data_IF_434366862756
#
_entry.id   IF_434366862756
#
_cell.length_a   1.000
_cell.length_b   1.000
_cell.length_c   1.000
_cell.angle_alpha   90.00
_cell.angle_beta   90.00
_cell.angle_gamma   90.00
#
_symmetry.space_group_name_H-M   'P 1'
#
loop_
_entity.id
_entity.type
_entity.pdbx_description
1 polymer ?
#
# COMPACT_ATOMS: atom_id res chain seq x y z
N UNK A 1 12.95 24.38 1.75
CA UNK A 1 12.49 23.78 1.24
C UNK A 1 12.36 22.43 1.73
N UNK A 2 11.62 21.78 2.23
CA UNK A 2 12.17 20.58 2.25
C UNK A 2 12.57 19.48 0.87
N UNK A 3 13.98 18.90 1.82
CA UNK A 3 14.41 18.51 0.51
C UNK A 3 13.66 16.34 0.63
N UNK A 4 13.56 16.45 -0.79
CA UNK A 4 13.07 15.02 -0.68
C UNK A 4 14.18 13.85 -0.48
N UNK A 5 14.67 13.41 0.54
CA UNK A 5 15.46 12.63 0.86
C UNK A 5 14.44 11.47 -0.04
N UNK A 6 15.51 10.95 -0.96
CA UNK A 6 15.30 10.16 -1.83
C UNK A 6 14.97 8.88 -0.96
N UNK A 7 13.58 8.05 -0.95
CA UNK A 7 13.69 6.42 -0.31
C UNK A 7 14.18 5.97 -1.31
N UNK A 8 14.92 5.04 -1.10
CA UNK A 8 15.27 4.07 -2.32
C UNK A 8 14.52 3.12 -2.68
N UNK A 9 13.21 2.85 -2.17
CA UNK A 9 11.89 1.75 -2.22
C UNK A 9 11.13 3.19 -3.23
N UNK A 10 11.60 3.88 -3.47
CA UNK A 10 10.67 5.03 -4.43
C UNK A 10 10.84 4.48 -5.89
N UNK A 11 10.24 4.15 -6.24
CA UNK A 11 10.33 3.96 -7.24
C UNK A 11 10.06 4.67 -8.70
N UNK A 12 9.13 6.11 -7.95
CA UNK A 12 8.05 7.04 -9.23
C UNK A 12 9.11 7.69 -9.49
N UNK A 13 8.79 8.29 -10.69
CA UNK A 13 9.32 9.48 -11.66
C UNK A 13 8.08 10.47 -11.93
N UNK A 14 7.75 10.02 -11.05
CA UNK A 14 6.08 11.31 -11.41
C UNK A 14 5.52 12.07 -10.29
N UNK A 15 6.27 13.51 -10.58
CA UNK A 15 5.71 14.48 -9.25
C UNK A 15 4.67 14.11 -8.40
N UNK A 16 4.73 14.16 -7.01
CA UNK A 16 3.70 14.06 -6.42
C UNK A 16 2.54 12.52 -6.13
N UNK A 17 3.65 11.76 -6.97
CA UNK A 17 3.30 10.18 -6.74
C UNK A 17 4.46 9.34 -5.79
N UNK A 18 3.98 8.68 -4.81
CA UNK A 18 5.40 8.02 -4.49
C UNK A 18 4.65 6.33 -4.33
N UNK A 19 5.38 5.96 -5.18
CA UNK A 19 5.56 4.66 -5.54
C UNK A 19 6.44 3.69 -4.80
N UNK A 20 6.61 2.79 -3.81
CA UNK A 20 7.12 1.72 -2.91
C UNK A 20 6.66 0.14 -3.11
N UNK A 21 7.55 -0.51 -3.18
CA UNK A 21 7.42 -1.47 -3.21
C UNK A 21 7.46 -2.31 -1.63
N UNK A 22 6.70 -2.84 -1.26
CA UNK A 22 7.31 -3.48 0.06
C UNK A 22 6.52 -4.84 0.56
N UNK A 23 6.96 -6.23 1.15
CA UNK A 23 6.21 -7.20 1.11
C UNK A 23 5.26 -6.99 2.79
N UNK A 24 4.91 -5.71 3.40
CA UNK A 24 4.31 -5.54 4.67
C UNK A 24 4.51 -3.56 4.26
N UNK A 25 2.88 -3.59 4.81
CA UNK A 25 3.04 -1.84 5.01
C UNK A 25 2.09 -2.10 6.75
N UNK A 26 2.18 -0.30 7.07
CA UNK A 26 1.21 0.15 7.98
C UNK A 26 0.72 1.23 7.23
N UNK A 27 -0.44 1.89 6.89
CA UNK A 27 -0.83 2.99 6.53
C UNK A 27 -1.78 3.57 7.72
N UNK A 28 -1.25 4.96 8.22
CA UNK A 28 -1.93 5.22 9.04
C UNK A 28 -2.17 6.97 8.82
N UNK A 29 -3.52 7.32 9.11
CA UNK A 29 -4.11 9.16 8.94
C UNK A 29 -3.06 10.22 10.30
N UNK A 30 -3.26 11.63 9.50
CA UNK A 30 -3.27 12.05 10.90
C UNK A 30 -4.22 12.18 11.67
N UNK A 31 -5.31 12.13 11.32
CA UNK A 31 -7.05 12.46 11.34
C UNK A 31 -7.84 11.51 11.52
N UNK A 32 -8.90 11.39 11.95
CA UNK A 32 -9.79 10.60 12.39
C UNK A 32 -9.39 9.21 11.53
N UNK A 33 -10.12 7.89 12.22
CA UNK A 33 -9.91 6.64 10.98
C UNK A 33 -10.53 7.08 9.89
N UNK A 34 -9.89 6.50 8.71
CA UNK A 34 -10.48 6.61 7.01
C UNK A 34 -10.94 5.35 7.00
N UNK A 35 -11.91 5.08 6.25
CA UNK A 35 -12.28 3.43 5.62
C UNK A 35 -11.79 3.35 4.37
N UNK A 36 -11.36 1.79 4.22
CA UNK A 36 -10.08 1.59 3.86
C UNK A 36 -10.89 0.62 2.91
N UNK A 37 -11.11 0.28 1.52
CA UNK A 37 -11.53 -1.05 0.61
C UNK A 37 -10.47 -1.51 -0.46
N UNK A 38 -11.14 -3.06 0.30
CA UNK A 38 -10.23 -4.08 -0.15
C UNK A 38 -11.00 -4.86 -1.15
N UNK A 39 -10.82 -4.48 -2.68
CA UNK A 39 -11.58 -5.77 -3.72
C UNK A 39 -12.59 -5.04 -4.35
N UNK A 40 -13.01 -3.82 -3.99
CA UNK A 40 -14.05 -2.89 -3.92
C UNK A 40 -15.09 -3.01 -2.61
N UNK A 41 -14.74 -3.62 -1.85
CA UNK A 41 -15.48 -3.64 -0.78
C UNK A 41 -15.01 -2.68 0.33
N UNK A 42 -15.63 -2.31 1.22
CA UNK A 42 -15.38 -1.53 2.67
C UNK A 42 -15.17 -2.68 3.69
N UNK A 43 -13.98 -2.45 4.25
CA UNK A 43 -13.54 -4.00 4.70
C UNK A 43 -12.65 -3.49 6.35
N UNK A 44 -12.28 -2.45 6.14
CA UNK A 44 -11.48 -1.65 7.58
C UNK A 44 -11.38 -0.74 7.53
N UNK A 45 -10.47 0.24 8.44
CA UNK A 45 -10.52 1.96 8.45
C UNK A 45 -8.81 1.54 9.04
N UNK A 46 -8.46 3.10 9.33
CA UNK A 46 -6.91 3.18 8.97
C UNK A 46 -7.10 3.27 10.83
N UNK A 47 -6.09 3.09 11.77
CA UNK A 47 -4.51 2.51 11.04
C UNK A 47 -4.95 1.21 10.54
N UNK A 48 -4.16 0.38 9.33
CA UNK A 48 -4.46 -0.52 8.69
C UNK A 48 -3.06 -1.39 8.38
N UNK A 49 -2.44 -2.43 9.05
CA UNK A 49 -1.37 -3.46 8.54
C UNK A 49 -2.16 -4.31 7.26
N UNK A 50 -1.11 -3.53 6.34
CA UNK A 50 -1.52 -4.88 5.88
C UNK A 50 0.00 -6.04 5.17
N UNK A 51 -0.36 -7.11 5.01
CA UNK A 51 0.86 -7.96 4.10
C UNK A 51 0.91 -8.58 3.53
N UNK A 52 1.69 -9.16 2.62
CA UNK A 52 1.72 -10.04 1.41
C UNK A 52 1.55 -11.19 2.24
N UNK A 53 0.54 -12.55 2.00
CA UNK A 53 0.32 -13.68 2.89
C UNK A 53 1.07 -14.43 2.55
N UNK A 54 1.85 -15.32 3.24
CA UNK A 54 3.07 -16.69 3.56
C UNK A 54 2.71 -17.58 2.72
N UNK A 55 1.46 -17.63 2.08
CA UNK A 55 1.33 -18.78 1.50
C UNK A 55 0.36 -18.33 0.00
N UNK A 56 0.72 -18.75 -0.92
CA UNK A 56 0.53 -18.52 -2.40
C UNK A 56 -0.55 -19.44 -2.74
N UNK A 57 -2.29 -18.61 -3.15
CA UNK A 57 -3.19 -19.81 -3.66
C UNK A 57 -2.51 -19.94 -5.18
N UNK A 58 -3.32 -20.92 -5.53
CA UNK A 58 -3.37 -21.57 -6.90
C UNK A 58 -4.32 -21.23 -7.44
N UNK A 59 -4.20 -20.78 -8.71
CA UNK A 59 -5.35 -19.81 -9.48
C UNK A 59 -4.83 -20.72 -10.94
N UNK A 60 -6.45 -21.26 -11.36
CA UNK A 60 -5.98 -21.41 -13.05
C UNK A 60 -6.29 -20.33 -13.74
N UNK A 61 -5.44 -20.13 -14.78
CA UNK A 61 -4.97 -18.91 -15.64
C UNK A 61 -5.16 -19.38 -16.84
N UNK A 62 -6.04 -19.06 -17.67
CA UNK A 62 -6.58 -18.79 -19.44
C UNK A 62 -4.80 -19.28 -20.00
N UNK A 63 -4.76 -20.03 -21.10
CA UNK A 63 -3.67 -20.01 -22.01
C UNK A 63 -3.44 -19.17 -23.16
#
# INVERSE_FOLDING_TARGET
EPSIDHDPADLSRIPGIHHLQARGITIMTGTDPQDVTLDGEVRGQTPAHVCLASERLRVMVPR
#
